data_IF_011396887303
#
_entry.id   IF_011396887303
#
_cell.length_a   1.000
_cell.length_b   1.000
_cell.length_c   1.000
_cell.angle_alpha   90.00
_cell.angle_beta   90.00
_cell.angle_gamma   90.00
#
_symmetry.space_group_name_H-M   'P 1'
#
loop_
_entity.id
_entity.type
_entity.pdbx_description
1 polymer ?
#
# COMPACT_ATOMS: atom_id res chain seq x y z
N UNK A 1 -4.52 -6.01 57.65
CA UNK A 1 -3.86 -6.74 56.89
C UNK A 1 -4.34 -6.65 55.32
N UNK A 2 -6.04 -6.86 55.33
CA UNK A 2 -6.88 -6.97 54.38
C UNK A 2 -6.96 -6.26 53.46
N UNK A 3 -6.22 -4.93 53.51
CA UNK A 3 -6.50 -3.81 52.53
C UNK A 3 -4.94 -3.78 51.61
N UNK A 4 -3.75 -4.37 52.08
CA UNK A 4 -2.84 -4.38 51.25
C UNK A 4 -2.73 -5.53 50.24
N UNK A 5 -2.99 -6.62 50.08
CA UNK A 5 -3.66 -7.86 49.60
C UNK A 5 -4.81 -7.36 48.06
N UNK A 6 -5.63 -6.40 48.56
CA UNK A 6 -6.62 -6.04 47.40
C UNK A 6 -5.86 -4.94 46.95
N UNK A 7 -4.91 -3.98 47.37
CA UNK A 7 -4.06 -3.28 46.56
C UNK A 7 -3.18 -3.48 45.96
N UNK A 8 -2.15 -4.49 46.23
CA UNK A 8 -1.66 -5.64 45.14
C UNK A 8 -2.02 -6.25 44.32
N UNK A 9 -3.22 -6.72 44.15
CA UNK A 9 -4.18 -7.12 43.20
C UNK A 9 -4.46 -6.11 41.59
N UNK A 10 -4.88 -5.14 42.73
CA UNK A 10 -4.92 -4.33 42.03
C UNK A 10 -4.12 -3.62 41.24
N UNK A 11 -2.93 -3.01 41.42
CA UNK A 11 -1.69 -2.50 41.32
C UNK A 11 -1.24 -3.98 39.69
N UNK A 12 -1.68 -4.74 40.35
CA UNK A 12 -0.92 -6.00 38.73
C UNK A 12 -1.93 -6.07 37.43
N UNK A 13 -3.36 -6.12 37.83
CA UNK A 13 -4.36 -6.06 37.18
C UNK A 13 -3.87 -4.56 36.01
N UNK A 14 -3.94 -3.86 36.77
CA UNK A 14 -3.45 -2.22 36.27
C UNK A 14 -2.06 -2.19 35.43
N UNK A 15 -1.21 -2.95 35.78
CA UNK A 15 -0.11 -3.27 35.07
C UNK A 15 -0.34 -4.23 33.60
N UNK A 16 -1.09 -5.18 34.04
CA UNK A 16 -1.74 -6.07 33.06
C UNK A 16 -2.36 -5.67 31.92
N UNK A 17 -3.42 -4.74 32.58
CA UNK A 17 -4.36 -4.09 31.23
C UNK A 17 -3.42 -3.15 30.53
N UNK A 18 -2.47 -2.38 30.95
CA UNK A 18 -1.60 -1.49 30.29
C UNK A 18 -0.86 -2.21 29.62
N UNK A 19 0.20 -3.03 30.07
CA UNK A 19 0.79 -3.76 29.18
C UNK A 19 0.02 -4.25 28.11
N UNK A 20 -1.36 -4.51 28.13
CA UNK A 20 -2.42 -5.32 26.97
C UNK A 20 -2.38 -4.56 25.64
N UNK A 21 -2.92 -3.36 26.66
CA UNK A 21 -3.28 -2.33 25.35
C UNK A 21 -2.35 -1.85 25.24
N UNK A 22 -0.65 -1.64 25.31
CA UNK A 22 0.43 -1.20 24.95
C UNK A 22 0.83 -2.10 23.49
N UNK A 23 0.82 -3.78 24.33
CA UNK A 23 1.11 -4.70 22.83
C UNK A 23 0.00 -4.75 21.87
N UNK A 24 -1.20 -4.47 22.32
CA UNK A 24 -2.09 -4.63 21.63
C UNK A 24 -2.22 -4.06 20.54
N UNK A 25 -2.07 -2.25 20.66
CA UNK A 25 -1.84 -1.82 19.84
C UNK A 25 -0.61 -1.53 19.05
N UNK A 26 0.70 -1.66 19.17
CA UNK A 26 1.60 -1.71 18.58
C UNK A 26 1.29 -3.46 17.97
N UNK A 27 0.99 -4.13 18.00
CA UNK A 27 0.75 -5.36 17.30
C UNK A 27 -0.30 -5.05 15.88
N UNK A 28 -1.43 -4.65 16.47
CA UNK A 28 -2.47 -4.28 15.38
C UNK A 28 -1.95 -2.94 14.11
N UNK A 29 -1.16 -2.09 14.27
CA UNK A 29 -0.44 -1.30 14.47
C UNK A 29 0.19 -2.31 13.00
N UNK A 30 1.37 -2.84 13.21
CA UNK A 30 1.94 -3.61 12.50
C UNK A 30 1.17 -4.71 11.15
N UNK A 31 0.39 -4.98 12.01
CA UNK A 31 -0.73 -6.57 11.07
C UNK A 31 -1.08 -5.26 10.36
N UNK A 32 -1.68 -4.26 10.43
CA UNK A 32 -2.38 -3.57 9.47
C UNK A 32 -1.61 -3.08 8.69
N UNK A 33 -0.13 -2.61 8.87
CA UNK A 33 0.57 -2.15 7.68
C UNK A 33 1.03 -2.96 6.99
N UNK A 34 1.17 -4.44 7.74
CA UNK A 34 1.69 -5.49 6.24
C UNK A 34 0.68 -6.12 5.32
N UNK A 35 -0.70 -5.60 5.96
CA UNK A 35 -1.76 -6.08 5.49
C UNK A 35 -2.02 -5.10 4.06
N UNK A 36 -2.06 -3.98 4.58
CA UNK A 36 -1.74 -2.56 3.74
C UNK A 36 -0.57 -2.88 2.35
N UNK A 37 0.13 -3.52 2.79
CA UNK A 37 1.83 -3.66 1.91
C UNK A 37 1.10 -4.95 1.09
N UNK A 38 0.87 -5.74 1.83
CA UNK A 38 0.61 -6.70 0.97
C UNK A 38 -0.72 -6.29 -0.55
N UNK A 39 -1.41 -5.96 -0.01
CA UNK A 39 -2.88 -5.68 -1.04
C UNK A 39 -2.17 -4.98 -1.94
N UNK A 40 -1.31 -4.14 -1.44
CA UNK A 40 -0.73 -3.20 -2.72
C UNK A 40 0.31 -3.80 -3.22
N UNK A 41 1.01 -4.51 -3.07
CA UNK A 41 1.97 -5.80 -3.97
C UNK A 41 0.56 -6.52 -5.03
N UNK A 42 -0.30 -6.84 -4.45
CA UNK A 42 -1.00 -7.97 -5.22
C UNK A 42 -2.02 -7.04 -6.15
N UNK A 43 -2.53 -5.90 -6.20
CA UNK A 43 -2.82 -4.70 -7.12
C UNK A 43 -1.60 -4.45 -7.95
N UNK A 44 0.05 -4.27 -7.52
CA UNK A 44 1.20 -3.59 -8.65
C UNK A 44 0.89 -5.20 -9.41
N UNK A 45 0.74 -5.90 -9.13
CA UNK A 45 1.13 -7.66 -10.05
C UNK A 45 0.25 -7.52 -11.28
N UNK A 46 -1.04 -7.60 -10.44
CA UNK A 46 -2.16 -7.52 -11.12
C UNK A 46 -2.10 -6.27 -12.17
N UNK A 47 -2.09 -5.17 -11.80
CA UNK A 47 -1.72 -3.98 -12.65
C UNK A 47 -0.89 -3.98 -13.94
N UNK A 48 0.65 -4.62 -13.67
CA UNK A 48 1.82 -4.81 -14.05
C UNK A 48 1.02 -5.73 -15.35
N UNK A 49 0.42 -6.90 -15.12
CA UNK A 49 0.12 -7.96 -15.70
C UNK A 49 -0.64 -7.32 -17.08
N UNK A 50 -2.02 -6.77 -16.64
CA UNK A 50 -3.06 -5.96 -17.42
C UNK A 50 -2.12 -4.74 -18.76
N UNK A 51 -0.99 -4.27 -17.53
CA UNK A 51 -0.58 -3.04 -18.83
C UNK A 51 0.11 -3.70 -19.67
N UNK A 52 0.75 -4.91 -19.16
CA UNK A 52 2.33 -5.44 -20.19
C UNK A 52 1.90 -5.74 -21.94
N UNK A 53 0.62 -6.18 -22.05
CA UNK A 53 -0.02 -6.01 -23.32
C UNK A 53 -0.13 -4.80 -24.24
N UNK A 54 -0.88 -3.33 -23.45
CA UNK A 54 -1.22 -2.32 -23.95
C UNK A 54 0.46 -1.78 -24.45
N UNK A 55 0.88 -1.86 -23.52
CA UNK A 55 2.74 -0.98 -22.98
C UNK A 55 3.48 -1.68 -24.31
N UNK A 56 3.16 -3.25 -24.45
CA UNK A 56 3.65 -3.17 -26.22
C UNK A 56 3.48 -3.02 -26.81
N UNK A 57 2.04 -2.84 -27.61
CA UNK A 57 1.21 -1.64 -28.31
C UNK A 57 1.39 -0.55 -28.22
N UNK A 58 1.86 0.04 -27.82
CA UNK A 58 1.87 1.71 -27.30
C UNK A 58 0.34 2.64 -27.29
N UNK A 59 -0.24 1.47 -26.94
CA UNK A 59 -1.69 1.63 -26.59
C UNK A 59 -2.16 2.57 -25.37
N UNK A 60 -2.02 4.35 -25.56
CA UNK A 60 -1.83 4.93 -24.00
C UNK A 60 -2.97 5.34 -23.61
N UNK A 61 -4.04 4.58 -24.70
CA UNK A 61 -5.82 4.83 -24.46
C UNK A 61 -6.48 3.89 -23.64
N UNK A 62 -5.44 2.25 -24.04
CA UNK A 62 -5.79 1.19 -23.27
C UNK A 62 -5.10 1.23 -22.03
N UNK A 63 -3.52 1.88 -21.93
CA UNK A 63 -3.46 1.91 -20.77
C UNK A 63 -4.46 2.97 -19.41
N UNK A 64 -4.88 4.09 -20.38
CA UNK A 64 -5.71 5.38 -19.41
C UNK A 64 -6.88 4.47 -18.74
N UNK A 65 -7.94 3.42 -19.74
CA UNK A 65 -9.04 2.81 -19.35
C UNK A 65 -8.43 1.75 -17.67
N UNK A 66 -7.23 0.94 -17.87
CA UNK A 66 -7.62 0.23 -17.32
C UNK A 66 -6.96 0.80 -15.99
N UNK A 67 -6.25 2.00 -16.12
CA UNK A 67 -5.93 2.50 -14.87
C UNK A 67 -7.21 3.19 -14.33
N UNK A 68 -7.68 3.74 -14.75
CA UNK A 68 -8.68 4.51 -14.35
C UNK A 68 -9.64 3.77 -13.35
N UNK A 69 -10.09 2.51 -14.44
CA UNK A 69 -10.69 1.58 -13.71
C UNK A 69 -9.93 0.80 -12.89
N UNK A 70 -8.73 0.50 -12.11
CA UNK A 70 -8.38 0.39 -10.83
C UNK A 70 -7.78 1.40 -9.85
N UNK A 71 -8.08 2.67 -10.33
CA UNK A 71 -7.95 4.04 -9.49
C UNK A 71 -9.09 3.35 -8.63
N UNK A 72 -10.27 3.76 -9.50
CA UNK A 72 -11.87 3.58 -8.98
C UNK A 72 -12.06 2.41 -7.69
N UNK A 73 -11.51 1.52 -8.01
CA UNK A 73 -11.51 0.27 -7.28
C UNK A 73 -10.84 0.45 -6.08
N UNK A 74 -9.41 0.28 -6.23
CA UNK A 74 -8.44 0.38 -5.43
C UNK A 74 -8.09 1.01 -4.13
N UNK A 75 -8.89 2.37 -3.95
CA UNK A 75 -8.31 3.24 -2.35
C UNK A 75 -7.17 3.81 -2.66
N UNK A 76 -6.38 3.63 -4.24
CA UNK A 76 -4.41 4.54 -4.46
C UNK A 76 -5.26 5.29 -4.41
N UNK A 77 -4.25 6.55 -3.64
CA UNK A 77 -4.14 7.85 -3.99
C UNK A 77 -3.43 8.71 -4.89
N UNK A 78 -2.46 7.99 -5.70
CA UNK A 78 -2.29 8.47 -7.14
C UNK A 78 -1.55 7.01 -7.41
N UNK A 79 -1.86 7.04 -9.17
CA UNK A 79 -1.41 5.53 -10.02
C UNK A 79 -0.65 6.69 -11.49
N UNK A 80 0.97 5.84 -11.40
CA UNK A 80 1.41 7.33 -12.55
C UNK A 80 1.90 5.77 -13.18
N UNK A 81 1.78 5.48 -14.75
CA UNK A 81 2.07 4.73 -15.28
C UNK A 81 3.06 5.68 -16.62
N UNK A 82 4.96 4.94 -16.57
CA UNK A 82 5.73 5.18 -17.66
C UNK A 82 6.24 4.44 -18.27
N UNK A 83 6.13 4.59 -19.78
CA UNK A 83 6.41 3.59 -20.54
C UNK A 83 8.42 3.84 -20.68
N UNK A 84 8.52 2.54 -21.28
CA UNK A 84 10.22 2.47 -21.77
C UNK A 84 11.20 3.54 -21.78
N UNK A 85 10.59 4.54 -22.63
CA UNK A 85 11.40 5.57 -22.63
C UNK A 85 11.40 7.00 -21.27
N UNK A 86 10.44 6.11 -20.43
CA UNK A 86 10.53 6.91 -19.42
C UNK A 86 9.19 8.04 -19.41
N UNK A 87 8.60 8.13 -20.19
CA UNK A 87 7.82 9.13 -20.96
C UNK A 87 6.21 8.74 -19.48
N UNK A 88 5.77 9.57 -18.88
CA UNK A 88 4.57 9.85 -18.17
C UNK A 88 3.59 9.40 -19.54
N UNK A 89 3.26 7.99 -19.65
CA UNK A 89 2.11 7.38 -20.46
C UNK A 89 0.51 8.35 -19.71
N UNK A 90 0.18 7.93 -17.96
CA UNK A 90 -1.13 8.36 -17.82
C UNK A 90 -0.20 8.46 -16.30
N UNK A 91 -0.99 9.61 -15.59
CA UNK A 91 -1.19 9.80 -13.84
C UNK A 91 -2.35 10.29 -13.45
N UNK A 92 -2.99 9.65 -12.32
CA UNK A 92 -4.10 10.09 -12.09
C UNK A 92 -3.65 9.99 -10.51
N UNK A 93 -4.75 11.25 -10.16
CA UNK A 93 -4.66 11.62 -8.08
C UNK A 93 -3.50 12.56 -8.21
N UNK A 94 -3.12 12.58 -7.05
CA UNK A 94 -1.43 13.73 -6.43
C UNK A 94 -1.33 12.76 -5.15
N UNK A 95 -0.20 13.14 -4.82
CA UNK A 95 0.84 12.52 -3.47
C UNK A 95 1.30 13.67 -3.16
N UNK A 96 1.16 13.47 -2.29
CA UNK A 96 2.27 14.18 -1.13
C UNK A 96 3.77 13.60 -0.62
N UNK A 97 4.47 14.23 0.14
CA UNK A 97 6.00 13.64 0.13
C UNK A 97 5.77 12.85 1.45
N UNK A 98 5.17 12.41 2.46
CA UNK A 98 4.76 11.62 3.24
C UNK A 98 3.88 10.51 3.05
N UNK A 99 3.44 10.18 1.75
CA UNK A 99 2.61 9.10 1.62
C UNK A 99 3.38 7.83 1.03
N UNK A 100 3.22 6.58 1.50
CA UNK A 100 3.73 5.63 0.86
C UNK A 100 4.15 5.48 -1.13
N UNK A 101 5.41 5.61 -1.44
CA UNK A 101 5.16 5.25 -2.78
C UNK A 101 6.33 4.36 -3.11
N UNK A 102 5.41 3.76 -4.23
CA UNK A 102 6.25 2.18 -4.66
C UNK A 102 6.02 2.30 -6.45
N UNK A 103 7.38 2.22 -6.89
CA UNK A 103 7.57 1.99 -8.18
C UNK A 103 7.82 0.24 -8.22
N UNK A 104 7.06 -0.26 -9.18
CA UNK A 104 7.09 -1.56 -9.84
C UNK A 104 7.56 -1.58 -11.56
N UNK A 105 8.65 -2.35 -11.24
CA UNK A 105 9.37 -2.40 -13.31
C UNK A 105 8.25 -3.38 -13.76
N UNK A 106 7.59 -3.11 -15.06
CA UNK A 106 7.07 -4.14 -16.18
C UNK A 106 8.06 -4.48 -17.08
N UNK A 107 7.97 -5.70 -17.13
CA UNK A 107 8.99 -6.70 -17.88
C UNK A 107 8.58 -8.22 -17.82
N UNK A 108 8.78 -8.69 -18.76
CA UNK A 108 8.60 -9.92 -19.62
C UNK A 108 9.52 -10.60 -20.16
N UNK A 109 10.00 -11.36 -19.76
CA UNK A 109 11.05 -12.56 -20.54
C UNK A 109 12.97 -11.59 -20.11
N UNK A 110 12.87 -10.39 -19.53
CA UNK A 110 14.02 -9.91 -18.81
C UNK A 110 14.14 -8.54 -20.18
N UNK A 111 12.58 -8.45 -20.61
CA UNK A 111 12.56 -6.78 -21.47
C UNK A 111 11.33 -5.96 -20.52
N UNK A 112 12.22 -4.84 -20.15
CA UNK A 112 11.36 -3.77 -19.40
C UNK A 112 10.95 -2.93 -20.28
N UNK A 113 9.46 -3.09 -20.54
CA UNK A 113 8.03 -2.28 -21.42
C UNK A 113 8.12 -1.25 -20.86
N UNK A 114 7.98 -0.82 -19.33
CA UNK A 114 7.59 0.45 -18.27
C UNK A 114 7.88 0.23 -17.12
N UNK A 115 6.75 0.97 -16.28
CA UNK A 115 6.85 1.03 -14.98
C UNK A 115 5.51 1.91 -14.42
N UNK A 116 5.18 1.29 -13.51
CA UNK A 116 3.83 1.79 -12.57
C UNK A 116 4.30 2.32 -11.16
N UNK A 117 4.01 3.70 -10.78
CA UNK A 117 3.99 4.31 -9.96
C UNK A 117 2.80 4.37 -8.85
N UNK A 118 3.01 3.93 -7.63
CA UNK A 118 1.71 3.25 -7.59
C UNK A 118 1.83 4.64 -5.27
N UNK A 119 0.75 5.24 -5.12
CA UNK A 119 1.15 6.41 -3.97
C UNK A 119 -0.32 5.68 -3.40
N UNK A 120 0.15 5.45 -1.79
CA UNK A 120 -0.72 5.11 -0.79
C UNK A 120 -1.21 6.30 0.28
N UNK A 121 -2.34 7.11 0.72
CA UNK A 121 -2.27 7.54 1.72
C UNK A 121 -1.25 7.44 2.99
N UNK A 122 -0.61 8.11 3.89
CA UNK A 122 0.14 7.98 4.51
C UNK A 122 -1.10 7.70 6.47
N UNK A 123 -2.07 8.03 6.07
CA UNK A 123 -3.35 8.07 7.18
C UNK A 123 -3.16 6.40 7.77
N UNK A 124 -2.96 5.71 6.80
CA UNK A 124 -3.05 3.84 7.38
C UNK A 124 -1.77 3.41 8.15
N UNK A 125 -0.92 4.65 8.27
CA UNK A 125 0.08 4.37 9.12
C UNK A 125 0.47 5.08 10.54
#
# INVERSE_FOLDING_TARGET
>A
MRYKLTLAALAVEGVMLSFLIANGVHLTTRSLQQQAEQRVEEIAQTLGAALLAPLMQQDDASVRDIVETLQHDGGLKMIEVRDRSDRTVYQAGGGEATDFHRVQPIGLAGQRYGEVGLVLSGEFI
#
